data_IF_675694441127
#
_entry.id   IF_675694441127
#
_cell.length_a   1.000
_cell.length_b   1.000
_cell.length_c   1.000
_cell.angle_alpha   90.00
_cell.angle_beta   90.00
_cell.angle_gamma   90.00
#
_symmetry.space_group_name_H-M   'P 1'
#
loop_
_entity.id
_entity.type
_entity.pdbx_description
1 polymer ?
#
# COMPACT_ATOMS: atom_id res chain seq x y z
N UNK A 1 -0.58 22.26 -37.88
CA UNK A 1 -1.82 22.13 -36.91
C UNK A 1 -1.46 20.70 -36.58
N UNK A 2 -0.72 20.10 -35.74
CA UNK A 2 -0.32 18.82 -35.00
C UNK A 2 -0.47 18.71 -33.88
N UNK A 3 -1.48 18.21 -33.07
CA UNK A 3 -1.10 17.36 -32.00
C UNK A 3 -2.01 16.51 -32.18
N UNK A 4 -1.15 15.05 -32.46
CA UNK A 4 -1.46 14.04 -32.04
C UNK A 4 -1.73 13.74 -30.76
N UNK A 5 -3.53 12.99 -30.61
CA UNK A 5 -3.46 12.37 -29.10
C UNK A 5 -2.84 11.25 -28.99
N UNK A 6 -1.69 11.12 -28.06
CA UNK A 6 -1.09 9.78 -27.44
C UNK A 6 -1.88 9.30 -26.76
N UNK A 7 -2.17 8.16 -27.00
CA UNK A 7 -3.04 7.23 -25.93
C UNK A 7 -2.22 6.68 -24.82
N UNK A 8 -2.87 5.93 -23.90
CA UNK A 8 -2.25 6.32 -23.12
C UNK A 8 -1.26 4.62 -23.14
N UNK A 9 -0.09 4.47 -23.41
CA UNK A 9 0.82 3.54 -23.49
C UNK A 9 0.90 2.62 -22.36
N UNK A 10 -0.01 1.57 -22.60
CA UNK A 10 -0.32 0.07 -21.54
C UNK A 10 1.04 0.05 -21.21
N UNK A 11 1.85 -0.02 -20.09
CA UNK A 11 2.77 -0.52 -19.11
C UNK A 11 3.60 -1.52 -19.62
N UNK A 12 4.48 -2.54 -20.23
CA UNK A 12 5.25 -3.79 -20.67
C UNK A 12 4.61 -4.79 -19.78
N UNK A 13 4.41 -5.96 -20.14
CA UNK A 13 3.77 -6.72 -19.17
C UNK A 13 4.65 -7.18 -18.17
N UNK A 14 4.28 -6.66 -16.94
CA UNK A 14 5.02 -7.01 -15.51
C UNK A 14 5.10 -5.60 -14.59
N UNK A 15 5.49 -4.95 -15.55
CA UNK A 15 5.27 -3.35 -15.12
C UNK A 15 4.25 -2.80 -14.35
N UNK A 16 3.60 -2.60 -13.43
CA UNK A 16 2.43 -2.42 -12.97
C UNK A 16 2.48 -0.47 -13.20
N UNK A 17 1.48 -0.02 -13.16
CA UNK A 17 1.82 1.85 -12.54
C UNK A 17 2.36 2.21 -11.11
N UNK A 18 3.79 2.96 -11.23
CA UNK A 18 4.16 2.83 -9.88
C UNK A 18 2.90 3.11 -8.56
N UNK A 19 2.23 4.03 -8.93
CA UNK A 19 0.82 3.84 -8.26
C UNK A 19 0.34 2.37 -7.46
N UNK A 20 -0.01 1.54 -8.38
CA UNK A 20 -0.77 0.28 -7.85
C UNK A 20 0.71 -0.59 -7.16
N UNK A 21 1.65 -0.65 -7.61
CA UNK A 21 2.85 -1.06 -7.40
C UNK A 21 3.18 -0.58 -5.85
N UNK A 22 2.78 0.51 -5.34
CA UNK A 22 3.35 0.74 -4.22
C UNK A 22 2.49 0.51 -3.56
N UNK A 23 1.09 0.60 -3.30
CA UNK A 23 -0.39 0.51 -2.90
C UNK A 23 -0.20 -1.65 -2.49
N UNK A 24 0.38 -1.94 -3.39
CA UNK A 24 0.31 -3.69 -3.45
C UNK A 24 1.52 -4.06 -2.43
N UNK A 25 2.98 -3.30 -2.67
CA UNK A 25 3.56 -3.33 -1.58
C UNK A 25 3.62 -3.14 -0.19
N UNK A 26 3.04 -1.78 0.11
CA UNK A 26 2.23 -0.83 1.51
C UNK A 26 1.21 -1.90 1.83
N UNK A 27 0.16 -2.55 1.20
CA UNK A 27 -0.84 -4.30 1.55
C UNK A 27 0.28 -4.69 2.25
N UNK A 28 1.24 -5.63 1.59
CA UNK A 28 1.37 -6.76 1.85
C UNK A 28 2.95 -6.69 2.91
N UNK A 29 3.05 -5.01 2.85
CA UNK A 29 4.35 -4.35 4.21
C UNK A 29 3.18 -4.66 5.69
N UNK A 30 1.84 -4.10 5.56
CA UNK A 30 1.33 -3.66 6.67
C UNK A 30 1.09 -5.07 7.21
N UNK A 31 0.28 -6.48 6.38
CA UNK A 31 0.45 -7.70 6.73
C UNK A 31 1.15 -8.03 7.82
N UNK A 32 2.65 -7.95 6.94
CA UNK A 32 3.64 -8.71 7.58
C UNK A 32 3.69 -7.84 8.83
N UNK A 33 3.88 -6.33 9.02
CA UNK A 33 3.90 -5.71 10.17
C UNK A 33 2.91 -6.81 11.28
N UNK A 34 1.45 -6.40 11.20
CA UNK A 34 0.69 -7.20 12.27
C UNK A 34 0.87 -8.57 12.49
N UNK A 35 1.51 -9.59 11.54
CA UNK A 35 1.83 -10.66 11.50
C UNK A 35 3.11 -10.48 12.24
N UNK A 36 4.14 -10.19 12.90
CA UNK A 36 5.25 -9.51 13.28
C UNK A 36 4.42 -9.23 15.05
N UNK A 37 3.59 -8.45 14.77
CA UNK A 37 3.23 -7.77 15.92
C UNK A 37 2.08 -8.32 16.90
N UNK A 38 1.56 -9.99 16.44
CA UNK A 38 0.51 -10.75 16.72
C UNK A 38 -1.13 -9.83 16.77
N UNK A 39 -1.12 -9.35 15.82
CA UNK A 39 -2.23 -8.46 15.81
C UNK A 39 -2.21 -7.02 16.78
N UNK A 40 -1.46 -6.77 17.32
CA UNK A 40 -0.96 -6.05 18.27
C UNK A 40 -1.02 -4.43 17.20
N UNK A 41 -2.05 -3.89 16.85
CA UNK A 41 -1.85 -2.51 16.25
C UNK A 41 -1.19 -1.46 16.50
N UNK A 42 -0.96 -1.68 18.24
CA UNK A 42 -0.37 -0.75 18.93
C UNK A 42 1.15 -0.59 18.77
N UNK A 43 1.52 -1.95 18.74
CA UNK A 43 2.70 -2.70 18.54
C UNK A 43 3.21 -2.74 16.57
N UNK A 44 2.29 -3.00 15.83
CA UNK A 44 2.77 -2.77 14.63
C UNK A 44 3.34 -1.22 14.36
N UNK A 45 2.48 -0.28 15.02
CA UNK A 45 2.61 1.05 14.54
C UNK A 45 4.11 1.46 15.00
N UNK A 46 4.64 0.95 16.41
CA UNK A 46 5.84 1.26 16.79
C UNK A 46 6.90 0.61 16.85
N UNK A 47 6.97 -0.85 15.53
CA UNK A 47 7.77 -1.55 14.66
C UNK A 47 7.82 -0.31 13.64
N UNK A 48 6.62 -0.18 13.22
CA UNK A 48 6.73 0.73 11.44
C UNK A 48 7.12 2.31 11.84
N UNK A 49 7.49 2.53 13.16
CA UNK A 49 7.60 4.33 13.26
C UNK A 49 6.78 4.87 13.29
N UNK A 50 5.87 4.41 12.90
CA UNK A 50 4.37 5.70 12.63
C UNK A 50 3.74 5.84 13.88
N UNK A 51 2.45 6.81 13.63
CA UNK A 51 1.61 6.86 14.98
C UNK A 51 0.31 5.83 14.64
N UNK A 52 -0.45 5.07 15.92
CA UNK A 52 -1.62 4.38 15.66
C UNK A 52 -2.29 5.17 14.69
N UNK A 53 -2.56 6.14 14.61
CA UNK A 53 -4.12 7.06 13.93
C UNK A 53 -3.60 6.76 12.60
N UNK A 54 -2.25 6.84 12.01
CA UNK A 54 -1.67 6.59 10.56
C UNK A 54 -1.25 5.38 10.22
N UNK A 55 -1.11 4.79 11.38
CA UNK A 55 -1.41 2.69 10.33
C UNK A 55 -2.97 2.48 10.53
N UNK A 56 -4.24 3.36 11.66
CA UNK A 56 -5.45 2.91 11.27
C UNK A 56 -5.92 3.56 9.78
N UNK A 57 -5.33 4.34 9.18
CA UNK A 57 -6.21 5.29 8.29
C UNK A 57 -5.32 4.39 6.94
N UNK A 58 -3.97 4.14 7.25
CA UNK A 58 -3.18 2.48 6.32
C UNK A 58 -3.97 1.40 6.16
N UNK A 59 -4.35 0.85 7.37
CA UNK A 59 -5.28 -0.25 6.84
C UNK A 59 -6.35 -0.11 6.79
N UNK A 60 -7.07 1.31 7.23
CA UNK A 60 -8.42 1.13 6.27
C UNK A 60 -8.56 1.66 4.25
N UNK A 61 -7.75 2.13 4.21
CA UNK A 61 -7.58 2.40 3.17
C UNK A 61 -7.15 0.94 1.71
N UNK A 62 -6.36 0.33 2.70
CA UNK A 62 -6.07 -0.94 2.03
C UNK A 62 -7.26 -1.86 2.51
N UNK A 63 -7.97 -1.65 3.17
CA UNK A 63 -9.10 -2.43 3.20
C UNK A 63 -8.30 -3.50 3.82
N UNK A 64 -7.49 -4.06 5.28
CA UNK A 64 -6.75 -5.15 5.64
C UNK A 64 -7.58 -4.76 7.20
N UNK A 65 -8.60 -5.56 7.31
CA UNK A 65 -9.58 -5.90 8.39
C UNK A 65 -8.43 -6.92 9.03
N UNK A 66 -8.42 -7.14 9.98
CA UNK A 66 -7.49 -7.60 11.26
C UNK A 66 -8.53 -8.98 11.41
N UNK A 67 -8.15 -10.39 10.88
CA UNK A 67 -8.67 -11.24 11.51
C UNK A 67 -9.10 -11.64 12.93
#
# INVERSE_FOLDING_TARGET
MTTACSGPIAPPAGLLPLQDALKAFEREYLGRALKVAEGKKSRAAELLGISRKNLWEKLRAHNIQDP
#
